data_IF_777915230572
#
_entry.id   IF_777915230572
#
_cell.length_a   1.000
_cell.length_b   1.000
_cell.length_c   1.000
_cell.angle_alpha   90.00
_cell.angle_beta   90.00
_cell.angle_gamma   90.00
#
_symmetry.space_group_name_H-M   'P 1'
#
loop_
_entity.id
_entity.type
_entity.pdbx_description
1 polymer ?
#
# COMPACT_ATOMS: atom_id res chain seq x y z
N UNK A 1 -16.03 -19.86 5.37
CA UNK A 1 -16.78 -18.59 4.86
C UNK A 1 -18.08 -18.79 5.52
N UNK A 2 -18.20 -18.06 6.38
CA UNK A 2 -18.85 -17.54 7.36
C UNK A 2 -20.22 -17.16 7.19
N UNK A 3 -20.13 -16.50 6.51
CA UNK A 3 -21.61 -15.32 5.96
C UNK A 3 -21.66 -15.41 4.06
N UNK A 4 -21.68 -16.39 3.84
CA UNK A 4 -22.31 -16.06 2.31
C UNK A 4 -21.80 -15.37 1.41
N UNK A 5 -20.81 -14.72 1.58
CA UNK A 5 -19.94 -13.49 1.03
C UNK A 5 -18.83 -14.07 0.30
N UNK A 6 -18.54 -13.67 -1.05
CA UNK A 6 -17.45 -13.86 -1.93
C UNK A 6 -16.49 -12.94 -1.48
N UNK A 7 -15.69 -12.60 -1.22
CA UNK A 7 -14.08 -11.56 -1.24
C UNK A 7 -13.68 -12.00 -2.38
N UNK A 8 -13.79 -11.10 -2.70
CA UNK A 8 -12.35 -11.17 -4.24
C UNK A 8 -11.62 -10.33 -3.81
N UNK A 9 -10.09 -10.76 -4.32
CA UNK A 9 -9.01 -9.77 -3.93
C UNK A 9 -8.74 -9.23 -5.45
N UNK A 10 -9.14 -8.00 -6.16
CA UNK A 10 -8.18 -7.85 -6.97
C UNK A 10 -6.84 -7.52 -7.65
N UNK A 11 -6.36 -7.53 -6.68
CA UNK A 11 -4.61 -7.41 -6.47
C UNK A 11 -4.23 -8.93 -6.62
N UNK A 12 -4.66 -9.80 -6.37
CA UNK A 12 -4.09 -11.60 -6.30
C UNK A 12 -4.71 -11.91 -8.09
N UNK A 13 -4.89 -10.92 -9.05
CA UNK A 13 -5.07 -11.36 -10.36
C UNK A 13 -3.96 -11.78 -11.02
N UNK A 14 -4.00 -12.88 -11.80
CA UNK A 14 -2.85 -13.71 -12.66
C UNK A 14 -2.59 -12.60 -13.68
N UNK A 15 -2.91 -11.98 -14.37
CA UNK A 15 -2.15 -11.36 -15.35
C UNK A 15 -1.81 -10.00 -14.37
N UNK A 16 -2.21 -9.54 -13.76
CA UNK A 16 -1.71 -8.25 -12.84
C UNK A 16 -0.47 -8.55 -12.25
N UNK A 17 0.07 -10.26 -11.56
CA UNK A 17 0.97 -10.48 -11.11
C UNK A 17 1.93 -10.90 -11.94
N UNK A 18 1.83 -11.09 -13.30
CA UNK A 18 2.92 -11.21 -14.28
C UNK A 18 3.62 -10.21 -14.45
N UNK A 19 2.73 -9.28 -14.58
CA UNK A 19 3.06 -8.01 -14.78
C UNK A 19 3.85 -7.11 -14.06
N UNK A 20 3.32 -7.62 -12.20
CA UNK A 20 3.97 -7.07 -11.49
C UNK A 20 5.69 -7.78 -11.11
N UNK A 21 5.47 -8.88 -11.69
CA UNK A 21 7.11 -9.87 -11.62
C UNK A 21 7.34 -8.92 -12.58
N UNK A 22 7.55 -8.61 -13.77
CA UNK A 22 8.51 -8.05 -14.57
C UNK A 22 8.85 -6.61 -14.01
N UNK A 23 8.26 -6.16 -13.16
CA UNK A 23 9.04 -4.58 -12.75
C UNK A 23 10.07 -4.65 -12.13
N UNK A 24 10.92 -3.63 -11.92
CA UNK A 24 12.55 -3.72 -11.20
C UNK A 24 11.89 -3.14 -9.76
N UNK A 25 12.53 -3.87 -9.07
CA UNK A 25 12.57 -3.61 -7.47
C UNK A 25 12.90 -2.08 -7.14
N UNK A 26 13.44 -1.40 -7.58
CA UNK A 26 13.47 0.11 -7.17
C UNK A 26 12.48 0.60 -7.45
N UNK A 27 11.80 0.17 -8.41
CA UNK A 27 10.55 1.31 -8.46
C UNK A 27 9.01 0.38 -7.26
N UNK A 28 9.46 -0.62 -6.69
CA UNK A 28 8.62 -1.17 -5.70
C UNK A 28 9.40 -0.73 -4.50
N UNK A 29 10.42 -0.48 -3.81
CA UNK A 29 10.87 -0.16 -2.65
C UNK A 29 11.56 0.89 -3.23
N UNK A 30 11.51 2.41 -2.12
CA UNK A 30 12.30 3.78 -2.79
C UNK A 30 12.98 3.92 -0.89
N UNK A 31 13.52 4.26 -0.28
CA UNK A 31 14.35 4.87 0.61
C UNK A 31 12.98 4.67 1.54
N UNK A 32 12.94 3.48 2.00
CA UNK A 32 12.17 3.42 3.46
C UNK A 32 10.46 2.98 2.91
N UNK A 33 10.18 3.74 1.91
CA UNK A 33 8.88 3.70 0.91
C UNK A 33 8.36 2.50 0.20
N UNK A 34 7.41 1.85 0.84
CA UNK A 34 7.04 0.72 -0.19
C UNK A 34 5.48 0.95 -1.00
N UNK A 35 5.56 0.36 -2.09
CA UNK A 35 4.09 0.40 -3.17
C UNK A 35 4.60 1.70 -3.97
N UNK A 36 5.47 2.14 -4.12
CA UNK A 36 5.30 3.53 -4.69
C UNK A 36 5.22 4.01 -5.89
N UNK A 37 5.26 2.26 -6.76
CA UNK A 37 4.41 2.47 -8.39
C UNK A 37 2.80 2.80 -8.49
N UNK A 38 2.47 2.10 -7.52
CA UNK A 38 0.82 1.78 -6.67
C UNK A 38 0.93 3.47 -6.23
N UNK A 39 1.34 4.01 -5.85
CA UNK A 39 0.45 5.77 -5.23
C UNK A 39 1.02 6.32 -6.12
N UNK A 40 2.17 5.85 -7.27
CA UNK A 40 2.26 7.24 -8.26
C UNK A 40 1.11 6.46 -9.16
N UNK A 41 0.75 5.39 -9.51
CA UNK A 41 -0.72 5.34 -10.49
C UNK A 41 -1.96 5.43 -9.81
N UNK A 42 -2.19 5.86 -9.02
CA UNK A 42 -2.93 6.63 -8.14
C UNK A 42 -3.19 8.01 -7.87
N UNK A 43 -1.82 8.59 -7.86
CA UNK A 43 -1.46 9.73 -7.45
C UNK A 43 -2.59 10.82 -7.91
N UNK A 44 -3.38 10.79 -9.14
CA UNK A 44 -4.21 11.84 -9.60
C UNK A 44 -5.56 11.50 -8.96
N UNK A 45 -5.78 10.06 -8.64
CA UNK A 45 -7.49 9.71 -8.07
C UNK A 45 -7.43 10.12 -6.75
N UNK A 46 -6.36 9.97 -5.60
CA UNK A 46 -6.57 9.53 -4.58
C UNK A 46 -6.11 11.21 -3.93
N UNK A 47 -6.62 11.96 -2.77
CA UNK A 47 -6.29 13.30 -1.93
C UNK A 47 -5.13 12.78 -1.35
N UNK A 48 -3.76 13.72 -1.41
CA UNK A 48 -2.47 13.28 -1.15
C UNK A 48 -2.32 13.01 0.39
N UNK A 49 -3.27 13.09 1.24
CA UNK A 49 -3.29 12.35 2.18
C UNK A 49 -3.41 11.23 2.51
N UNK A 50 -3.82 10.48 1.57
CA UNK A 50 -4.24 9.01 1.48
C UNK A 50 -2.81 8.46 1.22
N UNK A 51 -1.83 9.50 0.09
CA UNK A 51 -0.72 8.82 -0.94
C UNK A 51 0.20 8.78 0.29
N UNK A 52 0.39 9.79 0.99
CA UNK A 52 1.54 10.40 2.00
C UNK A 52 1.34 9.77 3.21
N UNK A 53 0.38 8.53 3.60
CA UNK A 53 0.19 8.04 4.48
C UNK A 53 1.00 6.61 4.62
N UNK A 54 1.49 6.53 6.35
CA UNK A 54 2.40 5.25 6.32
C UNK A 54 1.68 4.19 6.39
N UNK A 55 2.30 3.08 5.57
CA UNK A 55 1.88 1.82 6.13
C UNK A 55 1.43 1.38 7.02
N UNK A 56 0.34 1.26 7.73
CA UNK A 56 0.02 0.84 9.01
C UNK A 56 0.55 -0.72 8.94
N UNK A 57 1.20 -1.81 9.71
CA UNK A 57 1.09 -2.92 9.42
C UNK A 57 -0.08 -3.04 10.65
N UNK A 58 -0.59 -4.40 10.42
CA UNK A 58 -2.20 -4.55 11.66
C UNK A 58 -2.00 -4.31 12.59
N UNK A 59 -1.95 -3.25 13.47
CA UNK A 59 -1.99 -2.75 14.54
C UNK A 59 -3.43 -2.45 14.67
N UNK A 60 -3.93 -2.79 15.74
CA UNK A 60 -5.06 -2.70 16.26
C UNK A 60 -5.38 -0.87 16.32
N UNK A 61 -6.39 -0.42 15.43
CA UNK A 61 -6.89 0.40 14.77
C UNK A 61 -7.20 1.67 16.07
N UNK A 62 -7.17 1.34 17.12
CA UNK A 62 -7.80 1.87 18.97
C UNK A 62 -6.21 1.69 20.00
N UNK A 63 -4.89 1.79 19.25
CA UNK A 63 -4.02 2.16 19.92
C UNK A 63 -3.53 3.72 19.79
N UNK A 64 -3.89 4.73 20.63
CA UNK A 64 -3.55 5.97 20.79
C UNK A 64 -2.14 6.07 20.70
N UNK A 65 -1.14 6.73 19.92
CA UNK A 65 0.30 7.19 20.16
C UNK A 65 1.24 7.19 19.47
N UNK A 66 0.96 6.69 17.95
CA UNK A 66 1.86 6.65 17.05
C UNK A 66 2.03 7.93 15.71
N UNK A 67 2.07 8.93 16.51
CA UNK A 67 2.00 10.45 15.61
C UNK A 67 3.26 10.88 16.19
N UNK A 68 4.37 11.20 14.83
CA UNK A 68 5.45 11.60 14.97
C UNK A 68 6.70 11.23 15.15
N UNK A 69 7.35 10.45 14.22
CA UNK A 69 9.16 10.57 14.14
C UNK A 69 9.48 10.07 12.84
N UNK A 70 9.24 10.88 11.71
CA UNK A 70 9.61 10.31 10.40
C UNK A 70 10.40 12.02 9.82
N UNK A 71 10.72 13.03 10.55
CA UNK A 71 11.16 14.05 9.81
C UNK A 71 12.78 14.56 10.12
N UNK A 72 13.50 13.23 10.81
CA UNK A 72 14.80 13.24 10.96
C UNK A 72 15.60 12.34 10.31
N UNK A 73 16.21 11.74 9.53
CA UNK A 73 17.23 11.36 8.78
C UNK A 73 16.99 11.14 7.53
#
# INVERSE_FOLDING_TARGET
MANSLEARSPFLDTALVEYAATIPDALKLRRGRTKIILRDAFADLLPKKIITRVRWVLVCHSAPGFGRTFESI
#
